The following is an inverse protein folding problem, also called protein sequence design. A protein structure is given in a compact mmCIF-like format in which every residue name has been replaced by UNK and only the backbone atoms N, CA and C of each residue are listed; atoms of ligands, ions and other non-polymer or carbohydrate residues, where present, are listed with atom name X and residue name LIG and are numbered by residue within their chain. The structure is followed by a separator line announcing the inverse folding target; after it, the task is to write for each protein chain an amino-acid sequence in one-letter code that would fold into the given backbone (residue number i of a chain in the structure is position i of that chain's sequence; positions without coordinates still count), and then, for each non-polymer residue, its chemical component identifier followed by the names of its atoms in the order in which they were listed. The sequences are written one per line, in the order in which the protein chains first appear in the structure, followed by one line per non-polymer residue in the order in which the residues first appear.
data_IF_250681771936
#
_entry.id   IF_250681771936
#
_cell.length_a   1.000
_cell.length_b   1.000
_cell.length_c   1.000
_cell.angle_alpha   90.00
_cell.angle_beta   90.00
_cell.angle_gamma   90.00
#
_symmetry.space_group_name_H-M   'P 1'
#
loop_
_entity.id
_entity.type
_entity.pdbx_description
1 polymer ?
#
# COMPACT_ATOMS: atom_id res chain seq x y z
N UNK A 1 -7.49 16.79 10.44
CA UNK A 1 -7.83 17.79 9.60
C UNK A 1 -8.56 16.69 8.76
N UNK A 2 -9.66 16.58 8.18
CA UNK A 2 -10.62 16.19 7.21
C UNK A 2 -10.49 16.99 5.26
N UNK A 3 -9.63 16.58 5.12
CA UNK A 3 -9.31 17.02 3.54
C UNK A 3 -10.63 18.11 2.82
N UNK A 4 -10.74 19.06 3.50
CA UNK A 4 -11.64 19.80 2.31
C UNK A 4 -10.54 20.83 1.48
N UNK A 5 -10.57 21.00 0.65
CA UNK A 5 -9.65 21.95 -0.58
C UNK A 5 -8.47 22.85 -0.51
N UNK A 6 -7.98 22.74 1.26
CA UNK A 6 -6.92 23.68 1.57
C UNK A 6 -5.68 22.71 2.40
N UNK A 7 -4.82 22.25 1.71
CA UNK A 7 -3.85 22.13 2.88
C UNK A 7 -3.04 22.61 2.77
N UNK A 8 -2.94 23.06 4.66
CA UNK A 8 -2.06 23.96 5.28
C UNK A 8 -0.98 23.64 5.74
N UNK A 9 0.45 23.34 5.50
CA UNK A 9 1.25 23.02 6.22
C UNK A 9 1.78 23.29 7.57
N UNK A 10 0.95 24.72 7.99
CA UNK A 10 1.00 25.25 9.08
C UNK A 10 0.12 24.11 10.30
N UNK A 11 -0.81 23.66 9.44
CA UNK A 11 -1.66 22.95 10.51
C UNK A 11 -1.40 21.64 11.06
N UNK A 12 -0.03 21.15 10.43
CA UNK A 12 0.62 19.94 10.88
C UNK A 12 1.32 20.56 12.10
N UNK A 13 1.39 21.66 12.74
CA UNK A 13 1.92 22.29 13.82
C UNK A 13 0.60 21.73 15.16
N UNK A 14 -0.88 22.01 14.98
CA UNK A 14 -1.47 21.22 15.74
C UNK A 14 -2.35 19.93 15.16
N UNK A 15 -2.02 19.30 14.22
CA UNK A 15 -2.09 17.93 13.93
C UNK A 15 -1.31 17.04 13.22
N UNK A 16 -1.66 15.72 13.74
CA UNK A 16 -0.09 14.74 13.54
C UNK A 16 -0.51 13.78 12.34
N UNK A 17 -1.61 14.05 11.69
CA UNK A 17 -2.36 13.68 10.56
C UNK A 17 -3.40 14.32 9.67
N UNK A 18 -3.00 14.44 8.70
CA UNK A 18 -4.30 14.76 7.24
C UNK A 18 -4.93 14.10 6.70
N UNK A 19 -5.84 13.80 6.47
CA UNK A 19 -7.06 13.19 5.73
C UNK A 19 -6.99 13.54 4.30
N UNK A 20 -6.23 13.08 3.47
CA UNK A 20 -5.98 13.60 1.91
C UNK A 20 -7.84 13.43 1.40
N UNK A 21 -8.54 12.81 1.51
CA UNK A 21 -9.75 12.72 0.60
C UNK A 21 -10.61 11.65 1.73
N UNK A 22 -11.89 11.74 1.87
CA UNK A 22 -13.16 11.21 2.03
C UNK A 22 -13.23 9.75 1.50
N UNK A 23 -13.06 9.88 -0.17
CA UNK A 23 -12.33 8.25 -0.23
C UNK A 23 -11.81 7.40 -0.26
N UNK A 24 -12.16 5.96 0.11
CA UNK A 24 -11.47 5.24 0.73
C UNK A 24 -11.39 3.89 -0.35
N UNK A 25 -11.88 4.22 -1.92
CA UNK A 25 -11.97 3.44 -2.81
C UNK A 25 -10.49 2.72 -3.13
N UNK A 26 -10.24 1.75 -3.02
CA UNK A 26 -8.78 1.51 -3.47
C UNK A 26 -8.32 1.78 -4.71
N UNK A 27 -8.59 1.78 -5.68
CA UNK A 27 -8.43 2.16 -7.05
C UNK A 27 -8.73 3.56 -7.31
N UNK A 28 -8.95 4.54 -6.70
CA UNK A 28 -8.80 5.95 -6.12
C UNK A 28 -7.88 5.97 -5.28
N UNK A 29 -7.63 5.48 -4.14
CA UNK A 29 -6.75 5.41 -3.39
C UNK A 29 -5.42 5.79 -3.59
N UNK A 30 -5.44 5.07 -4.75
CA UNK A 30 -3.96 5.22 -5.75
C UNK A 30 -3.49 6.43 -5.76
N UNK A 31 -4.46 7.08 -6.87
CA UNK A 31 -3.87 8.05 -7.56
C UNK A 31 -4.08 9.41 -6.12
N UNK A 32 -5.00 9.08 -5.20
CA UNK A 32 -4.66 9.97 -3.81
C UNK A 32 -3.41 9.82 -3.71
N UNK A 33 -3.29 9.15 -2.93
CA UNK A 33 -1.62 9.03 -2.29
C UNK A 33 -0.75 9.13 -2.89
N UNK A 34 -0.30 8.66 -4.38
CA UNK A 34 0.77 9.03 -5.25
C UNK A 34 0.35 10.82 -5.40
N UNK A 35 -0.42 11.39 -5.97
CA UNK A 35 -0.86 12.53 -6.03
C UNK A 35 -0.20 13.57 -4.35
N UNK A 36 -0.83 12.80 -3.28
CA UNK A 36 -0.29 13.64 -2.00
C UNK A 36 1.16 13.66 -1.42
N UNK A 37 1.61 12.62 -1.84
CA UNK A 37 2.90 12.18 -1.65
C UNK A 37 3.73 13.11 -2.13
N UNK A 38 3.73 13.46 -3.13
CA UNK A 38 4.50 14.56 -3.86
C UNK A 38 4.61 15.81 -2.68
N UNK A 39 3.84 16.11 -1.70
CA UNK A 39 3.55 17.52 -1.07
C UNK A 39 3.98 16.98 0.15
N UNK A 40 3.34 15.66 0.53
CA UNK A 40 3.46 15.32 1.95
C UNK A 40 3.63 14.05 2.21
N UNK A 41 5.02 14.03 3.46
CA UNK A 41 5.19 12.48 3.86
C UNK A 41 3.81 11.58 4.20
N UNK A 42 4.51 10.49 3.97
CA UNK A 42 3.52 8.87 4.10
C UNK A 42 2.88 9.38 5.45
N UNK A 43 4.25 9.32 6.53
CA UNK A 43 3.98 9.63 8.12
C UNK A 43 2.90 10.39 8.23
N UNK A 44 2.49 11.38 7.69
CA UNK A 44 1.28 12.78 8.00
C UNK A 44 0.15 12.27 7.75
N UNK A 45 0.15 11.53 6.06
CA UNK A 45 -1.10 10.79 6.17
C UNK A 45 -1.85 9.27 6.57
N UNK A 46 -3.01 10.21 6.54
CA UNK A 46 -3.88 9.18 7.45
C UNK A 46 -5.23 8.71 5.92
N UNK A 47 -4.85 7.06 6.53
CA UNK A 47 -5.25 6.22 5.34
C UNK A 47 -6.12 5.37 5.63
N UNK A 48 -7.79 5.15 5.31
CA UNK A 48 -8.73 4.15 5.74
C UNK A 48 -8.74 3.24 4.75
N UNK A 49 -8.84 1.78 5.60
CA UNK A 49 -9.25 1.19 4.98
C UNK A 49 -11.10 0.71 4.93
N UNK A 50 -10.76 0.49 4.02
CA UNK A 50 -12.46 0.93 3.84
C UNK A 50 -13.64 -0.51 3.94
N UNK A 51 -15.04 -0.40 4.13
CA UNK A 51 -15.68 -1.43 3.88
C UNK A 51 -16.03 -1.74 2.67
N UNK A 52 -16.39 -3.35 2.07
CA UNK A 52 -16.64 -3.86 1.01
C UNK A 52 -17.97 -3.77 0.98
N UNK A 53 -18.96 -3.70 0.42
CA UNK A 53 -18.85 -3.22 -1.04
C UNK A 53 -18.21 -1.45 -0.57
N UNK A 54 -17.71 -0.77 -1.46
CA UNK A 54 -17.34 0.92 -1.06
C UNK A 54 -18.93 1.78 -0.80
N UNK A 55 -18.73 2.75 0.57
CA UNK A 55 -20.43 3.28 0.29
C UNK A 55 -19.98 4.50 -0.83
N UNK A 56 -19.11 4.94 -1.13
CA UNK A 56 -19.03 6.06 -2.08
C UNK A 56 -19.24 5.32 -3.90
N UNK A 57 -18.14 4.10 -4.02
CA UNK A 57 -18.60 4.18 -5.03
C UNK A 57 -19.69 2.47 -5.24
N UNK A 58 -19.49 2.30 -4.77
CA UNK A 58 -20.79 0.75 -4.66
C UNK A 58 -19.49 -0.23 -5.35
N UNK A 59 -18.12 -0.19 -5.48
CA UNK A 59 -17.20 -1.17 -5.82
C UNK A 59 -16.83 -2.25 -4.70
N UNK A 60 -17.25 -4.05 -4.83
CA UNK A 60 -16.37 -4.63 -4.10
C UNK A 60 -15.05 -5.11 -4.33
N UNK A 61 -14.27 -5.02 -3.40
CA UNK A 61 -12.75 -4.98 -3.86
C UNK A 61 -12.48 -6.08 -2.42
N UNK A 62 -11.57 -7.38 -2.93
CA UNK A 62 -10.96 -7.69 -1.48
C UNK A 62 -10.13 -7.73 -0.54
N UNK A 63 -10.28 -7.96 0.77
CA UNK A 63 -9.75 -7.63 2.01
C UNK A 63 -7.85 -7.12 1.83
N UNK A 64 -7.37 -8.00 0.99
CA UNK A 64 -5.79 -7.96 0.89
C UNK A 64 -5.38 -6.70 -0.63
N UNK A 65 -6.29 -6.62 -1.40
CA UNK A 65 -6.16 -5.08 -2.68
C UNK A 65 -6.73 -3.80 -0.99
N UNK A 66 -8.04 -3.78 -0.56
CA UNK A 66 -8.06 -2.66 0.47
C UNK A 66 -6.71 -2.48 1.14
N UNK A 67 -6.34 -3.60 1.76
CA UNK A 67 -5.26 -3.15 3.00
C UNK A 67 -4.24 -3.04 1.79
N UNK A 68 -3.94 -3.76 1.09
CA UNK A 68 -2.50 -3.31 0.19
C UNK A 68 -2.41 -1.56 -0.10
N UNK A 69 -3.85 -1.18 -0.52
CA UNK A 69 -3.95 0.33 -1.03
C UNK A 69 -3.89 1.15 0.51
N UNK A 70 -3.76 0.71 1.53
CA UNK A 70 -4.39 1.71 2.42
C UNK A 70 -3.28 1.36 3.63
N UNK A 71 -2.02 0.86 3.44
CA UNK A 71 -1.20 0.87 4.08
C UNK A 71 0.50 1.58 4.21
N UNK A 72 -0.10 2.61 3.32
CA UNK A 72 0.83 3.57 2.73
C UNK A 72 0.87 5.22 3.82
N UNK A 73 0.83 4.97 5.22
CA UNK A 73 1.08 5.92 5.76
C UNK A 73 0.32 5.74 6.88
N UNK A 74 -0.69 6.56 8.33
CA UNK A 74 -1.56 6.21 9.18
C UNK A 74 -2.52 5.58 9.39
N UNK A 75 -2.61 4.32 9.27
CA UNK A 75 -3.70 3.22 8.79
C UNK A 75 -4.80 3.23 9.81
N UNK A 76 -5.99 3.45 9.37
CA UNK A 76 -7.01 3.73 9.76
C UNK A 76 -8.03 2.28 9.69
N UNK A 77 -8.86 1.75 9.94
CA UNK A 77 -9.90 1.09 9.74
C UNK A 77 -11.38 1.52 10.04
N UNK A 78 -12.74 1.21 9.32
CA UNK A 78 -13.42 1.54 9.09
C UNK A 78 -14.33 0.12 8.93
N UNK A 79 -14.94 0.01 10.02
CA UNK A 79 -15.34 -1.57 9.89
C UNK A 79 -16.40 -1.38 11.35
N UNK A 80 -17.38 -2.60 10.82
CA UNK A 80 -18.75 -2.55 11.35
C UNK A 80 -18.10 -3.43 12.11
N UNK A 81 -18.11 -3.06 13.68
CA UNK A 81 -17.48 -4.39 14.90
C UNK A 81 -18.63 -4.69 15.11
N UNK A 82 -19.85 -4.98 15.32
CA UNK A 82 -20.76 -5.54 15.56
C UNK A 82 -21.38 -6.75 14.74
N UNK A 83 -21.17 -6.50 13.35
CA UNK A 83 -21.78 -7.73 12.65
C UNK A 83 -20.42 -8.22 11.66
N UNK A 84 -19.37 -7.85 12.60
CA UNK A 84 -17.87 -8.90 11.57
C UNK A 84 -18.03 -9.95 12.24
N UNK A 85 -17.86 -10.76 10.99
CA UNK A 85 -17.22 -12.34 11.34
C UNK A 85 -15.58 -13.11 11.51
N UNK A 86 -15.81 -13.91 12.49
CA UNK A 86 -14.82 -14.18 13.22
C UNK A 86 -13.21 -14.46 12.26
N UNK A 87 -13.74 -14.88 10.90
CA UNK A 87 -12.72 -14.88 9.64
C UNK A 87 -12.00 -13.77 9.55
N UNK A 88 -13.10 -12.73 9.02
CA UNK A 88 -12.65 -11.30 9.09
C UNK A 88 -11.88 -10.99 10.10
N UNK A 89 -11.86 -11.04 11.18
CA UNK A 89 -11.55 -10.61 12.47
C UNK A 89 -9.91 -10.85 12.78
N UNK A 90 -10.08 -12.62 12.17
CA UNK A 90 -8.50 -12.98 12.47
C UNK A 90 -7.93 -12.36 11.31
N UNK A 91 -8.25 -11.84 10.43
CA UNK A 91 -7.51 -11.28 8.95
C UNK A 91 -7.14 -9.77 9.36
N UNK A 92 -8.09 -9.11 9.65
CA UNK A 92 -8.04 -7.90 10.31
C UNK A 92 -6.66 -7.55 11.44
N UNK A 93 -6.55 -8.75 11.91
CA UNK A 93 -5.62 -8.85 13.48
C UNK A 93 -4.57 -9.43 12.81
N UNK A 94 -4.02 -9.87 11.53
CA UNK A 94 -3.16 -10.84 10.90
C UNK A 94 -2.25 -8.94 10.20
N UNK A 95 -3.40 -8.55 9.90
CA UNK A 95 -3.20 -7.12 8.75
C UNK A 95 -2.45 -6.11 9.65
N UNK A 96 -3.01 -5.76 10.92
CA UNK A 96 -2.85 -4.72 11.87
C UNK A 96 -1.41 -5.03 12.39
N UNK A 97 -0.94 -6.52 12.62
CA UNK A 97 0.32 -7.00 13.20
C UNK A 97 1.38 -6.82 12.29
N UNK A 98 0.92 -7.32 11.11
CA UNK A 98 1.88 -6.47 9.78
C UNK A 98 1.96 -5.26 9.86
N UNK A 99 1.47 -4.65 9.61
CA UNK A 99 1.28 -3.08 9.86
C UNK A 99 2.42 -2.60 11.14
N UNK A 100 2.08 -3.29 11.96
CA UNK A 100 3.06 -2.48 13.20
C UNK A 100 4.11 -2.99 13.67
N UNK A 101 4.25 -4.02 12.57
CA UNK A 101 5.72 -4.65 12.60
C UNK A 101 6.50 -3.74 11.64
N UNK A 102 5.83 -3.46 10.51
CA UNK A 102 6.82 -2.68 9.64
C UNK A 102 6.25 -1.33 9.14
N UNK A 103 5.15 -0.96 10.32
CA UNK A 103 4.84 1.02 10.22
C UNK A 103 6.37 1.89 9.97
N UNK A 104 7.22 1.48 10.72
CA UNK A 104 7.84 2.93 10.85
C UNK A 104 8.81 2.37 9.13
N UNK A 105 8.51 1.47 8.25
CA UNK A 105 9.38 1.72 7.59
C UNK A 105 7.79 2.02 6.00
N UNK A 106 7.00 1.56 6.27
CA UNK A 106 5.45 2.15 5.69
C UNK A 106 5.22 3.53 6.02
N UNK A 107 5.81 4.29 6.75
CA UNK A 107 5.90 5.38 6.78
C UNK A 107 6.94 6.66 6.49
N UNK A 108 7.92 6.33 6.88
CA UNK A 108 9.22 6.49 6.91
C UNK A 108 10.28 6.35 5.79
N UNK A 109 10.09 5.21 5.37
CA UNK A 109 11.27 4.67 3.99
C UNK A 109 10.91 5.83 2.54
N UNK A 110 12.07 5.38 2.31
CA UNK A 110 11.84 6.27 0.78
C UNK A 110 11.17 5.44 -0.37
N UNK A 111 9.96 6.47 -0.31
CA UNK A 111 8.73 5.75 -1.42
C UNK A 111 8.67 6.54 -2.44
N UNK A 112 8.92 5.44 -3.54
CA UNK A 112 8.57 5.35 -4.93
C UNK A 112 7.16 5.27 -5.41
N UNK A 113 7.08 5.73 -6.96
CA UNK A 113 5.81 5.34 -7.71
C UNK A 113 6.55 5.00 -9.19
N UNK A 114 6.40 4.13 -9.65
CA UNK A 114 6.51 3.86 -11.15
C UNK A 114 5.41 3.77 -12.01
N UNK A 115 4.66 4.36 -12.44
CA UNK A 115 3.39 4.11 -13.72
C UNK A 115 3.84 3.77 -15.24
N UNK A 116 3.17 2.26 -15.52
CA UNK A 116 4.05 2.17 -16.58
C UNK A 116 2.58 1.33 -17.18
N UNK A 117 1.94 2.46 -17.89
CA UNK A 117 0.62 2.60 -18.71
C UNK A 117 -0.71 1.51 -17.45
N UNK A 118 -0.97 0.71 -17.87
CA UNK A 118 -2.45 0.50 -17.00
C UNK A 118 -1.92 -0.46 -15.65
N UNK A 119 -0.44 -0.12 -14.70
CA UNK A 119 0.15 -0.49 -14.33
C UNK A 119 1.07 0.81 -13.15
N UNK A 120 0.55 0.06 -11.86
CA UNK A 120 1.45 0.87 -10.66
C UNK A 120 2.03 0.15 -10.39
N UNK A 121 3.37 0.67 -9.67
CA UNK A 121 4.45 -0.21 -8.60
C UNK A 121 5.12 0.93 -7.90
N UNK A 122 4.47 0.36 -6.75
CA UNK A 122 4.96 1.33 -5.39
C UNK A 122 6.20 0.28 -4.92
N UNK A 123 7.58 1.26 -4.88
CA UNK A 123 8.17 0.86 -3.88
C UNK A 123 8.22 1.68 -2.56
N UNK A 124 8.69 0.88 -1.38
CA UNK A 124 9.43 1.84 -0.32
C UNK A 124 10.75 1.01 0.40
N UNK A 125 11.62 1.54 0.56
CA UNK A 125 12.70 0.88 0.99
C UNK A 125 13.29 1.70 2.31
N UNK A 126 14.00 0.91 3.21
CA UNK A 126 14.58 1.63 3.88
C UNK A 126 15.85 2.65 3.71
N UNK A 127 16.77 3.32 4.27
CA UNK A 127 17.89 3.84 3.91
C UNK A 127 18.45 3.61 3.57
N UNK A 128 19.01 1.99 4.06
CA UNK A 128 20.30 1.20 3.99
C UNK A 128 19.87 0.41 2.14
N UNK A 129 18.92 0.51 2.12
CA UNK A 129 18.10 -0.10 0.85
C UNK A 129 18.11 -1.73 1.52
N UNK A 130 18.56 -2.54 2.65
CA UNK A 130 18.08 -3.50 2.89
C UNK A 130 17.14 -3.84 3.39
N UNK A 131 16.20 -3.39 3.47
CA UNK A 131 14.32 -3.90 3.27
C UNK A 131 13.78 -3.27 1.91
N UNK A 132 13.28 -3.77 1.06
CA UNK A 132 12.44 -2.91 0.20
C UNK A 132 10.97 -4.01 0.01
N UNK A 133 10.10 -2.82 0.48
CA UNK A 133 8.57 -3.44 -0.09
C UNK A 133 8.03 -2.95 -1.47
N UNK A 134 8.18 -3.77 -2.26
CA UNK A 134 7.21 -3.89 -3.99
C UNK A 134 6.01 -3.93 -4.33
N UNK A 135 4.55 -3.16 -4.25
CA UNK A 135 3.56 -3.28 -4.40
C UNK A 135 3.19 -3.08 -5.70
N UNK A 136 2.52 -4.02 -6.64
CA UNK A 136 2.78 -4.06 -7.72
C UNK A 136 0.45 -4.14 -8.30
N UNK A 137 0.38 -2.98 -8.21
CA UNK A 137 -1.26 -2.39 -8.97
C UNK A 137 -1.71 -2.82 -10.23
N UNK A 138 -1.99 -4.04 -10.75
CA UNK A 138 -2.78 -3.67 -12.19
C UNK A 138 -4.35 -3.01 -12.24
N UNK A 139 -4.67 -1.63 -13.04
CA UNK A 139 -5.78 -1.11 -12.98
C UNK A 139 -6.60 -2.18 -13.36
N UNK A 140 -6.26 -2.48 -14.55
CA UNK A 140 -7.00 -3.34 -15.62
C UNK A 140 -6.28 -4.69 -15.92
N UNK A 141 -7.70 -5.68 -16.37
CA UNK A 141 -6.67 -6.86 -16.77
C UNK A 141 -7.18 -7.07 -17.76
N UNK A 142 -6.33 -7.28 -18.69
CA UNK A 142 -6.06 -7.53 -20.38
C UNK A 142 -6.47 -8.88 -20.83
N UNK A 143 -6.88 -9.00 -21.76
CA UNK A 143 -6.58 -10.36 -22.24
C UNK A 143 -5.42 -10.71 -23.21
N UNK A 144 -4.56 -11.84 -23.05
CA UNK A 144 -3.07 -11.86 -23.65
C UNK A 144 -1.93 -10.74 -23.10
N UNK A 145 -2.01 -10.81 -21.75
CA UNK A 145 -1.12 -10.21 -21.27
C UNK A 145 -0.21 -11.49 -21.21
N UNK A 146 1.46 -10.88 -21.78
CA UNK A 146 2.04 -11.30 -21.38
C UNK A 146 2.98 -11.00 -20.58
N UNK A 147 3.94 -12.08 -19.26
CA UNK A 147 5.00 -12.01 -18.26
C UNK A 147 5.92 -10.71 -18.55
N UNK A 148 5.64 -9.68 -17.75
CA UNK A 148 6.74 -8.66 -17.96
C UNK A 148 7.75 -8.42 -16.65
N UNK A 149 8.67 -8.36 -17.25
CA UNK A 149 10.05 -7.90 -15.92
C UNK A 149 9.63 -6.69 -15.48
N UNK A 150 9.64 -6.71 -13.87
CA UNK A 150 9.81 -6.08 -13.11
C UNK A 150 11.16 -5.73 -12.64
N UNK A 151 11.27 -4.36 -12.89
CA UNK A 151 12.55 -3.71 -12.27
C UNK A 151 12.75 -3.02 -10.67
N UNK A 152 13.30 -2.79 -9.72
CA UNK A 152 12.92 -2.50 -8.75
C UNK A 152 14.60 -1.49 -8.42
N UNK A 153 14.32 -0.57 -9.08
CA UNK A 153 15.06 0.21 -8.91
C UNK A 153 16.12 1.22 -7.47
N UNK A 154 15.78 0.93 -6.38
CA UNK A 154 16.28 1.34 -4.83
C UNK A 154 16.78 0.11 -4.60
N UNK A 155 16.91 -0.90 -5.44
CA UNK A 155 17.43 -2.03 -4.76
C UNK A 155 19.79 -1.47 -4.82
N UNK A 156 20.03 -2.31 -3.45
CA UNK A 156 21.96 -1.74 -3.95
C UNK A 156 22.55 -2.85 -4.26
N UNK A 157 23.08 -2.78 -5.79
CA UNK A 157 23.90 -3.91 -6.44
C UNK A 157 24.58 -4.99 -5.57
N UNK A 158 24.99 -4.27 -4.45
CA UNK A 158 26.06 -5.12 -3.82
C UNK A 158 25.23 -5.68 -2.91
N UNK A 159 23.93 -5.85 -2.89
CA UNK A 159 23.09 -6.79 -1.49
C UNK A 159 22.30 -8.39 -2.54
N UNK A 160 22.34 -9.30 -1.75
CA UNK A 160 21.73 -10.58 -2.15
C UNK A 160 20.45 -10.40 -1.36
N UNK A 161 19.85 -9.93 -2.26
CA UNK A 161 18.12 -9.94 -1.63
C UNK A 161 17.48 -11.15 -1.75
N UNK A 162 16.53 -11.75 -0.67
CA UNK A 162 16.05 -12.42 -0.41
C UNK A 162 14.22 -11.99 -0.66
N UNK A 163 14.03 -12.35 -1.36
CA UNK A 163 12.34 -12.49 -1.74
C UNK A 163 11.37 -13.16 -1.08
N UNK A 164 10.65 -12.94 -0.71
CA UNK A 164 9.42 -12.86 0.10
C UNK A 164 7.79 -12.95 -0.98
N UNK A 165 7.45 -13.30 -1.42
CA UNK A 165 5.84 -13.12 -2.41
C UNK A 165 4.80 -12.97 -0.90
N UNK A 166 4.10 -12.14 -0.28
CA UNK A 166 3.30 -11.73 -0.14
C UNK A 166 2.50 -13.09 -0.05
N UNK A 167 2.01 -14.37 0.63
CA UNK A 167 0.64 -14.92 0.35
C UNK A 167 -0.46 -14.32 0.12
N UNK A 168 -1.04 -13.92 -1.49
CA UNK A 168 -2.52 -14.36 -1.65
C UNK A 168 -3.07 -15.57 -0.94
N UNK A 169 -4.11 -15.61 -1.02
CA UNK A 169 -5.12 -16.48 -1.18
C UNK A 169 -5.34 -17.14 -2.19
N UNK A 170 -4.53 -17.11 -2.86
CA UNK A 170 -4.31 -18.50 -4.08
C UNK A 170 -2.95 -18.81 -3.72
N UNK A 171 -2.97 -20.59 -4.14
CA UNK A 171 -1.92 -21.43 -3.88
C UNK A 171 -1.01 -21.72 -4.38
N UNK A 172 0.24 -20.45 -4.99
CA UNK A 172 1.54 -20.59 -5.39
C UNK A 172 2.23 -20.09 -4.60
N UNK A 173 2.35 -21.57 -4.22
CA UNK A 173 3.85 -21.35 -3.60
C UNK A 173 4.95 -21.18 -4.18
N UNK A 174 5.73 -19.86 -4.40
CA UNK A 174 6.96 -19.74 -4.43
C UNK A 174 7.45 -19.35 -3.35
N UNK A 175 8.27 -20.75 -2.77
CA UNK A 175 9.14 -20.76 -1.72
C UNK A 175 10.31 -19.47 -1.54
N UNK A 176 10.21 -19.06 -1.14
CA UNK A 176 11.82 -17.95 -1.36
C UNK A 176 13.11 -18.16 -2.27
N UNK A 177 12.78 -17.94 -2.94
CA UNK A 177 14.38 -17.81 -3.82
C UNK A 177 14.94 -17.06 -3.61
N UNK A 178 16.47 -17.31 -3.86
CA UNK A 178 17.54 -15.85 -3.85
C UNK A 178 17.45 -15.88 -5.36
N UNK A 179 17.15 -14.30 -5.77
CA UNK A 179 17.62 -13.80 -6.42
C UNK A 179 19.16 -13.10 -6.91
N UNK A 180 19.99 -14.08 -7.78
CA UNK A 180 21.34 -13.31 -7.95
C UNK A 180 20.74 -12.33 -8.57
N UNK A 181 21.16 -11.15 -9.13
CA UNK A 181 20.99 -10.56 -10.39
C UNK A 181 22.03 -10.98 -10.66
N UNK A 182 22.27 -11.71 -12.57
CA UNK A 182 23.42 -11.86 -13.10
C UNK A 182 23.30 -10.29 -13.91
N UNK A 183 24.90 -10.42 -14.16
CA UNK A 183 25.39 -8.71 -14.58
C UNK A 183 24.95 -8.28 -15.48
#
# INVERSE_FOLDING_TARGET
IEGCSRFDLGMLSFCPSILSSDCSDPAERLSITEGTSLVYPLSVMGVTLSPSPNAMTNRSISLDTRFESSIFGVLNYSIDGVNIDKQTLLAYQKQADFYKNYRALLQFGRFRVQESGNRTIWTISSYDSATIFVFYFQKEVKTNTTAEKLTVDCANENYLYRFYPRERSFPDIINGKEYKEEP
#
